data_IF_474153192035
#
_entry.id   IF_474153192035
#
_cell.length_a   1.000
_cell.length_b   1.000
_cell.length_c   1.000
_cell.angle_alpha   90.00
_cell.angle_beta   90.00
_cell.angle_gamma   90.00
#
_symmetry.space_group_name_H-M   'P 1'
#
loop_
_entity.id
_entity.type
_entity.pdbx_description
1 polymer ?
#
# COMPACT_ATOMS: atom_id res chain seq x y z
N UNK A 1 56.88 -16.27 -6.29
CA UNK A 1 55.72 -16.74 -7.26
C UNK A 1 54.86 -17.15 -6.97
N UNK A 2 53.50 -16.48 -6.44
CA UNK A 2 51.97 -16.94 -6.68
C UNK A 2 50.87 -16.46 -5.79
N UNK A 3 50.75 -15.08 -6.75
CA UNK A 3 49.77 -14.43 -6.48
C UNK A 3 48.06 -15.15 -5.70
N UNK A 4 47.87 -14.93 -4.77
CA UNK A 4 45.91 -15.68 -4.42
C UNK A 4 45.03 -13.91 -4.47
N UNK A 5 44.79 -13.84 -5.33
CA UNK A 5 43.85 -13.24 -5.75
C UNK A 5 42.56 -13.83 -5.26
N UNK A 6 42.32 -13.33 -3.71
CA UNK A 6 41.09 -13.51 -3.06
C UNK A 6 39.92 -12.48 -3.49
N UNK A 7 39.03 -12.57 -4.63
CA UNK A 7 38.47 -11.44 -5.22
C UNK A 7 37.36 -11.90 -4.47
N UNK A 8 36.91 -11.53 -3.04
CA UNK A 8 35.49 -12.27 -2.76
C UNK A 8 34.36 -11.20 -2.85
N UNK A 9 33.64 -11.66 -4.04
CA UNK A 9 32.62 -11.13 -4.83
C UNK A 9 31.62 -11.44 -3.30
N UNK A 10 31.50 -10.17 -2.75
CA UNK A 10 30.49 -9.91 -1.85
C UNK A 10 29.02 -9.96 -2.78
N UNK A 11 27.93 -10.52 -2.12
CA UNK A 11 26.63 -10.46 -3.05
C UNK A 11 25.85 -10.10 -1.90
N UNK A 12 25.74 -8.47 -1.87
CA UNK A 12 25.17 -7.50 -1.53
C UNK A 12 23.80 -7.13 -2.52
N UNK A 13 23.09 -7.95 -2.82
CA UNK A 13 21.68 -7.55 -3.58
C UNK A 13 20.63 -8.06 -2.50
N UNK A 14 20.68 -8.47 -1.25
CA UNK A 14 19.63 -8.92 -0.75
C UNK A 14 19.10 -7.53 0.40
N UNK A 15 19.76 -6.62 0.95
CA UNK A 15 19.50 -6.13 2.18
C UNK A 15 18.44 -4.58 1.75
N UNK A 16 18.69 -3.90 0.51
CA UNK A 16 17.58 -2.52 -0.23
C UNK A 16 16.30 -2.67 0.06
N UNK A 17 16.04 -3.68 -0.42
CA UNK A 17 14.43 -4.58 -0.41
C UNK A 17 13.87 -4.41 0.56
N UNK A 18 14.10 -4.79 1.89
CA UNK A 18 14.05 -5.33 3.06
C UNK A 18 13.74 -4.60 3.60
N UNK A 19 15.19 -3.79 3.70
CA UNK A 19 15.07 -2.18 4.44
C UNK A 19 14.09 -0.77 4.16
N UNK A 20 13.84 -1.04 2.93
CA UNK A 20 12.68 0.10 2.31
C UNK A 20 11.18 -0.61 2.99
N UNK A 21 10.78 -2.33 2.80
CA UNK A 21 9.35 -2.59 3.12
C UNK A 21 9.56 -2.28 4.62
N UNK A 22 10.65 -2.36 5.52
CA UNK A 22 10.36 -2.56 6.75
C UNK A 22 10.28 -0.70 7.32
N UNK A 23 11.02 0.19 6.76
CA UNK A 23 10.76 1.49 6.75
C UNK A 23 9.19 2.14 6.70
N UNK A 24 8.76 1.06 5.57
CA UNK A 24 7.08 1.46 5.89
C UNK A 24 6.39 1.22 5.87
N UNK A 25 6.58 -0.27 6.55
CA UNK A 25 5.43 -0.80 7.49
C UNK A 25 5.34 0.10 8.64
N UNK A 26 6.67 0.43 9.19
CA UNK A 26 7.02 2.16 10.12
C UNK A 26 5.94 2.77 10.57
N UNK A 27 6.30 3.76 8.92
CA UNK A 27 5.73 4.51 8.61
C UNK A 27 4.10 4.66 8.62
N UNK A 28 3.40 3.36 8.30
CA UNK A 28 2.47 3.40 8.27
C UNK A 28 1.57 2.98 9.13
N UNK A 29 2.05 1.78 10.37
CA UNK A 29 1.86 1.93 11.86
C UNK A 29 2.18 3.50 12.27
N UNK A 30 2.63 4.37 12.18
CA UNK A 30 2.67 5.66 12.91
C UNK A 30 1.84 6.86 12.20
N UNK A 31 1.45 6.62 11.01
CA UNK A 31 0.41 6.69 10.26
C UNK A 31 -0.91 6.84 10.86
N UNK A 32 -1.16 5.28 11.11
CA UNK A 32 -2.73 5.09 11.23
C UNK A 32 -2.88 5.79 12.75
N UNK A 33 -1.44 5.45 13.71
CA UNK A 33 -1.65 5.41 15.12
C UNK A 33 -1.97 7.67 14.96
N UNK A 34 -1.37 8.25 14.34
CA UNK A 34 -1.61 9.69 14.35
C UNK A 34 -3.18 9.91 13.88
N UNK A 35 -3.74 9.15 12.70
CA UNK A 35 -4.86 9.41 12.13
C UNK A 35 -5.70 8.77 13.32
N UNK A 36 -5.80 8.21 14.02
CA UNK A 36 -6.62 8.00 15.16
C UNK A 36 -6.94 8.94 16.36
N UNK A 37 -5.82 9.24 16.91
CA UNK A 37 -5.53 10.30 17.32
C UNK A 37 -6.17 11.41 16.69
N UNK A 38 -6.03 12.30 15.68
CA UNK A 38 -6.58 13.05 14.78
C UNK A 38 -8.12 13.11 14.82
N UNK A 39 -8.53 11.85 14.82
CA UNK A 39 -9.88 12.12 14.88
C UNK A 39 -10.55 11.46 15.89
N UNK A 40 -9.89 11.28 17.73
CA UNK A 40 -9.83 11.44 18.85
C UNK A 40 -10.17 12.57 19.40
N UNK A 41 -9.47 13.10 19.23
CA UNK A 41 -9.01 14.98 19.56
C UNK A 41 -10.15 15.48 19.41
N UNK A 42 -11.19 15.38 18.25
CA UNK A 42 -11.91 16.33 17.93
C UNK A 42 -13.81 16.29 18.52
N UNK A 43 -13.57 16.86 18.93
CA UNK A 43 -15.25 16.50 19.85
C UNK A 43 -16.40 16.43 18.20
N UNK A 44 -17.17 15.75 18.67
CA UNK A 44 -18.46 15.98 17.96
C UNK A 44 -19.24 17.47 17.79
N UNK A 45 -19.07 18.41 18.62
CA UNK A 45 -19.41 20.09 18.51
C UNK A 45 -18.19 20.58 17.53
N UNK A 46 -16.83 20.30 17.52
CA UNK A 46 -16.19 20.91 16.81
C UNK A 46 -16.29 19.92 15.10
N UNK A 47 -16.78 19.28 15.26
CA UNK A 47 -16.67 18.56 13.76
C UNK A 47 -18.04 19.13 13.07
N UNK A 48 -18.92 19.24 13.57
CA UNK A 48 -20.23 19.97 13.26
C UNK A 48 -19.93 21.59 12.88
N UNK A 49 -19.32 22.06 13.79
CA UNK A 49 -19.02 23.62 13.40
C UNK A 49 -17.61 23.75 11.89
N UNK A 50 -16.92 22.96 11.96
CA UNK A 50 -16.17 22.92 11.09
C UNK A 50 -16.88 22.76 9.63
N UNK A 51 -17.76 21.67 10.02
CA UNK A 51 -18.12 20.89 8.25
C UNK A 51 -17.59 20.05 8.26
N UNK A 52 -16.09 19.48 8.67
CA UNK A 52 -15.20 18.76 8.05
C UNK A 52 -15.12 17.27 8.98
N UNK A 53 -16.22 16.17 8.18
CA UNK A 53 -15.88 15.03 8.90
C UNK A 53 -14.37 14.00 8.83
N UNK A 54 -13.02 14.77 9.50
CA UNK A 54 -12.25 14.56 9.37
C UNK A 54 -12.03 12.59 10.11
N UNK A 55 -12.15 11.75 8.90
CA UNK A 55 -12.42 10.43 9.32
C UNK A 55 -11.02 9.67 9.34
N UNK A 56 -10.74 8.90 10.15
CA UNK A 56 -8.93 8.30 10.01
C UNK A 56 -9.08 7.67 8.69
N UNK A 57 -9.66 7.33 8.16
CA UNK A 57 -9.88 6.62 6.91
C UNK A 57 -9.43 7.70 5.65
N UNK A 58 -9.84 8.79 5.79
CA UNK A 58 -9.69 9.73 4.75
C UNK A 58 -8.03 10.15 4.67
N UNK A 59 -7.82 10.57 6.42
CA UNK A 59 -6.11 10.93 6.61
C UNK A 59 -5.49 9.55 6.22
N UNK A 60 -6.24 8.33 6.43
CA UNK A 60 -4.44 7.42 5.70
C UNK A 60 -4.86 7.11 4.64
N UNK A 61 -6.01 7.24 3.84
CA UNK A 61 -5.97 7.25 2.11
C UNK A 61 -5.07 8.52 1.62
N UNK A 62 -5.63 9.89 2.66
CA UNK A 62 -4.55 11.39 1.81
C UNK A 62 -3.25 11.19 1.92
N UNK A 63 -2.72 9.85 2.87
CA UNK A 63 -1.43 9.96 3.37
C UNK A 63 -0.55 8.74 2.46
N UNK A 64 -1.43 7.98 2.21
CA UNK A 64 -0.90 6.48 1.03
C UNK A 64 -0.78 7.72 -0.18
N UNK A 65 -1.81 8.29 -0.88
CA UNK A 65 -1.96 9.01 -2.17
C UNK A 65 -0.40 9.67 -2.21
N UNK A 66 -0.41 10.87 -1.19
CA UNK A 66 0.75 11.48 -0.97
C UNK A 66 1.94 10.68 -1.48
N UNK A 67 2.35 9.51 -0.78
CA UNK A 67 3.56 8.63 -0.31
C UNK A 67 3.62 7.77 -1.95
N UNK A 68 2.30 7.52 -2.22
CA UNK A 68 2.63 7.08 -3.99
C UNK A 68 3.04 8.24 -4.98
N UNK A 69 2.76 9.75 -4.67
CA UNK A 69 3.44 10.17 -5.68
C UNK A 69 4.69 10.91 -5.71
N UNK A 70 4.71 11.09 -4.41
CA UNK A 70 6.10 11.30 -3.96
C UNK A 70 7.08 10.59 -4.20
N UNK A 71 7.22 8.70 -4.24
CA UNK A 71 7.90 8.09 -3.93
C UNK A 71 7.86 6.87 -5.52
N UNK A 72 7.48 7.49 -6.68
CA UNK A 72 7.14 6.60 -8.33
C UNK A 72 8.20 5.73 -8.34
N UNK A 73 9.33 5.41 -8.13
CA UNK A 73 10.26 4.68 -7.76
C UNK A 73 10.16 3.31 -6.82
N UNK A 74 9.20 3.42 -5.65
CA UNK A 74 8.80 2.52 -4.45
C UNK A 74 7.58 2.19 -4.59
N UNK A 75 6.93 2.20 -5.69
CA UNK A 75 5.13 2.25 -5.50
C UNK A 75 4.73 1.51 -5.19
N UNK A 76 5.17 0.18 -5.19
CA UNK A 76 5.22 -1.20 -5.06
C UNK A 76 5.65 -1.72 -3.27
N UNK A 77 6.66 -0.87 -2.75
CA UNK A 77 6.61 -1.23 -1.50
C UNK A 77 6.05 -0.41 -0.58
N UNK A 78 5.73 0.90 -1.05
CA UNK A 78 4.91 1.99 -0.11
C UNK A 78 3.14 1.09 -0.46
N UNK A 79 2.47 0.37 -1.37
CA UNK A 79 1.15 0.09 -1.24
C UNK A 79 1.52 -1.91 -0.48
N UNK A 80 2.47 -2.14 -0.27
CA UNK A 80 2.69 -3.50 0.48
C UNK A 80 2.62 -3.20 1.82
N UNK A 81 3.14 -1.94 2.20
CA UNK A 81 3.61 -1.03 2.95
C UNK A 81 1.96 -1.03 3.83
N UNK A 82 1.53 -0.24 3.20
CA UNK A 82 0.11 0.01 3.50
C UNK A 82 -0.21 -1.34 3.68
N UNK A 83 -0.97 -2.48 2.75
CA UNK A 83 -1.62 -3.47 3.06
C UNK A 83 -1.20 -4.59 3.99
N UNK A 84 0.26 -4.41 4.31
CA UNK A 84 0.68 -4.91 5.46
C UNK A 84 0.02 -4.28 7.21
N UNK A 85 -0.20 -3.24 7.22
CA UNK A 85 -0.52 -2.79 8.37
C UNK A 85 -2.01 -2.63 8.77
N UNK A 86 -2.59 -2.42 8.13
CA UNK A 86 -4.08 -2.40 8.33
C UNK A 86 -5.12 -3.71 7.45
N UNK A 87 -5.28 -5.00 7.26
CA UNK A 87 -5.70 -5.52 6.52
C UNK A 87 -7.27 -5.09 6.33
N UNK A 88 -8.55 -4.62 7.53
CA UNK A 88 -9.71 -3.77 7.47
C UNK A 88 -9.52 -2.83 5.95
N UNK A 89 -8.20 -2.14 6.02
CA UNK A 89 -8.55 -1.24 5.32
C UNK A 89 -7.78 -1.56 3.83
N UNK A 90 -7.76 -2.73 3.21
CA UNK A 90 -7.65 -3.14 1.80
C UNK A 90 -8.74 -2.35 0.60
N UNK A 91 -10.06 -2.07 1.19
CA UNK A 91 -10.74 -1.42 0.10
C UNK A 91 -9.73 -0.24 0.07
N UNK A 92 -9.89 0.54 0.51
CA UNK A 92 -9.48 2.08 0.85
C UNK A 92 -8.12 2.08 0.25
N UNK A 93 -7.31 1.25 0.15
CA UNK A 93 -6.15 0.99 -0.44
C UNK A 93 -5.69 0.70 -1.44
N UNK A 94 -6.65 0.07 -1.76
CA UNK A 94 -6.48 -0.28 -3.41
C UNK A 94 -7.19 1.04 -4.66
N UNK A 95 -8.15 1.04 -3.71
CA UNK A 95 -8.97 2.51 -4.35
C UNK A 95 -8.14 3.86 -4.37
N UNK A 96 -7.32 4.16 -3.48
CA UNK A 96 -6.55 4.88 -3.54
C UNK A 96 -4.78 5.23 -4.43
N UNK A 97 -4.33 3.86 -4.39
CA UNK A 97 -3.75 3.37 -4.99
C UNK A 97 -3.79 3.72 -6.67
N UNK A 98 -4.99 2.92 -7.48
CA UNK A 98 -5.66 3.27 -8.87
C UNK A 98 -5.58 4.39 -8.76
N UNK A 99 -6.39 5.45 -7.88
CA UNK A 99 -6.83 6.86 -7.98
C UNK A 99 -5.54 7.25 -8.16
N UNK A 100 -4.22 7.11 -7.53
CA UNK A 100 -2.81 7.61 -7.19
C UNK A 100 -2.09 7.53 -9.10
N UNK A 101 -2.89 6.94 -9.62
CA UNK A 101 -2.43 6.27 -11.23
C UNK A 101 -1.12 5.29 -11.38
N UNK A 102 -1.30 4.02 -10.06
CA UNK A 102 -0.61 2.68 -10.43
C UNK A 102 -1.75 2.15 -11.33
N UNK A 103 -1.32 1.03 -12.52
CA UNK A 103 -1.73 0.27 -13.29
C UNK A 103 -2.46 -0.87 -11.97
N UNK A 104 -4.01 -0.30 -12.44
CA UNK A 104 -4.70 -1.60 -11.85
C UNK A 104 -4.68 -3.05 -11.83
N UNK A 105 -3.58 -3.45 -12.98
CA UNK A 105 -2.99 -5.36 -12.96
C UNK A 105 -2.14 -5.09 -11.88
N UNK A 106 -1.15 -4.12 -11.76
CA UNK A 106 0.19 -3.83 -10.42
C UNK A 106 -0.64 -4.18 -9.39
N UNK A 107 -1.80 -3.32 -9.09
CA UNK A 107 -2.52 -3.05 -7.78
C UNK A 107 -3.08 -3.91 -7.75
N UNK A 108 -3.98 -5.00 -8.27
CA UNK A 108 -4.77 -5.83 -7.71
C UNK A 108 -4.18 -7.13 -7.55
N UNK A 109 -2.95 -7.33 -8.69
CA UNK A 109 -1.90 -8.39 -8.52
C UNK A 109 -1.21 -8.36 -6.86
N UNK A 110 -0.34 -7.20 -6.46
CA UNK A 110 0.05 -7.06 -5.25
C UNK A 110 -0.85 -7.29 -4.39
N UNK A 111 -2.11 -6.90 -4.34
CA UNK A 111 -2.16 -6.79 -3.14
C UNK A 111 -3.43 -7.86 -2.93
N UNK A 112 -3.40 -9.07 -4.12
CA UNK A 112 -3.98 -10.29 -4.15
C UNK A 112 -2.99 -11.04 -3.99
N UNK A 113 -1.90 -10.85 -3.90
CA UNK A 113 -0.68 -11.57 -2.92
C UNK A 113 -0.19 -10.93 -1.75
N UNK A 114 -0.40 -10.11 -1.59
CA UNK A 114 0.12 -9.57 0.17
C UNK A 114 -1.29 -9.90 0.72
N UNK A 115 -2.54 -9.83 0.33
CA UNK A 115 -3.76 -9.98 1.10
C UNK A 115 -4.56 -11.16 0.54
N UNK A 116 -3.93 -12.64 0.45
CA UNK A 116 -4.94 -13.40 -0.28
C UNK A 116 -6.46 -13.93 0.11
N UNK A 117 -6.60 -13.78 1.71
CA UNK A 117 -8.26 -13.88 2.15
C UNK A 117 -9.09 -12.56 1.59
N UNK A 118 -8.54 -11.58 1.13
CA UNK A 118 -9.09 -10.32 0.50
C UNK A 118 -9.41 -10.74 -0.80
N UNK A 119 -8.66 -11.24 -1.56
CA UNK A 119 -9.24 -11.34 -3.31
C UNK A 119 -10.19 -10.27 -3.74
N UNK A 120 -11.25 -11.44 -3.24
CA UNK A 120 -13.15 -10.51 -3.44
C UNK A 120 -13.27 -9.18 -3.07
N UNK A 121 -12.57 -8.66 -2.44
CA UNK A 121 -12.44 -6.73 -1.52
C UNK A 121 -11.61 -6.59 -2.65
N UNK A 122 -11.00 -7.03 -2.62
CA UNK A 122 -9.80 -6.24 -3.37
C UNK A 122 -10.55 -5.98 -4.99
N UNK A 123 -11.38 -7.14 -5.53
CA UNK A 123 -11.84 -6.84 -6.59
C UNK A 123 -12.86 -5.87 -6.67
N UNK A 124 -13.93 -5.42 -5.89
CA UNK A 124 -15.05 -4.76 -5.84
C UNK A 124 -14.23 -3.32 -5.54
N UNK A 125 -12.94 -3.23 -5.03
CA UNK A 125 -12.51 -2.18 -4.99
C UNK A 125 -11.70 -1.50 -5.75
N UNK A 126 -11.02 -2.24 -6.52
CA UNK A 126 -10.76 -2.06 -7.90
C UNK A 126 -11.64 -1.43 -8.95
N UNK A 127 -12.46 -2.41 -9.06
CA UNK A 127 -14.19 -1.55 -9.88
C UNK A 127 -14.54 -0.29 -9.25
N UNK A 128 -14.62 -0.40 -8.10
CA UNK A 128 -15.46 0.89 -7.36
C UNK A 128 -14.83 2.09 -7.74
N UNK A 129 -13.24 1.74 -7.92
CA UNK A 129 -12.03 3.27 -8.62
C UNK A 129 -12.33 3.25 -10.12
N UNK A 130 -13.70 2.00 -11.03
CA UNK A 130 -13.21 2.42 -12.30
C UNK A 130 -12.67 1.59 -12.73
N UNK A 131 -12.24 1.10 -12.60
CA UNK A 131 -11.15 -0.25 -13.16
C UNK A 131 -12.51 -1.20 -13.92
N UNK A 132 -12.07 -1.84 -15.13
CA UNK A 132 -12.72 -2.57 -16.17
C UNK A 132 -13.22 -4.07 -15.23
N UNK A 133 -14.28 -4.58 -15.31
CA UNK A 133 -14.09 -5.73 -14.56
C UNK A 133 -13.55 -7.15 -15.19
N UNK A 134 -13.33 -6.88 -16.60
CA UNK A 134 -12.50 -7.96 -16.93
C UNK A 134 -10.89 -7.94 -16.87
N UNK A 135 -10.70 -6.75 -16.56
CA UNK A 135 -9.14 -6.68 -16.18
C UNK A 135 -9.00 -7.03 -14.81
N UNK A 136 -9.83 -6.61 -14.24
CA UNK A 136 -9.52 -7.39 -12.94
C UNK A 136 -9.57 -8.71 -12.54
N UNK A 137 -10.31 -9.51 -13.39
CA UNK A 137 -10.14 -10.99 -13.62
C UNK A 137 -9.05 -11.08 -13.82
N UNK A 138 -8.48 -10.77 -14.78
CA UNK A 138 -6.88 -10.62 -15.44
C UNK A 138 -6.24 -10.56 -14.53
N UNK A 139 -5.67 -9.71 -13.76
CA UNK A 139 -4.96 -9.46 -13.00
C UNK A 139 -5.33 -10.69 -11.51
N UNK A 140 -6.41 -10.85 -10.90
CA UNK A 140 -6.88 -11.85 -9.75
C UNK A 140 -6.02 -12.94 -10.31
N UNK A 141 -6.16 -13.39 -11.71
CA UNK A 141 -5.44 -14.76 -12.04
C UNK A 141 -4.03 -14.68 -11.81
N UNK A 142 -3.32 -13.76 -12.48
CA UNK A 142 -1.83 -13.08 -12.66
C UNK A 142 -1.53 -13.49 -11.19
N UNK A 143 -2.00 -12.80 -10.04
CA UNK A 143 -1.67 -12.54 -9.02
C UNK A 143 -1.97 -13.95 -8.08
N UNK A 144 -2.62 -14.71 -8.31
CA UNK A 144 -2.54 -16.51 -8.10
C UNK A 144 -1.68 -17.61 -8.65
N UNK A 145 -0.79 -16.95 -9.87
CA UNK A 145 0.01 -17.62 -10.68
C UNK A 145 1.58 -17.68 -10.07
N UNK A 146 2.01 -16.70 -8.53
CA UNK A 146 2.85 -16.17 -8.56
C UNK A 146 3.33 -16.84 -7.25
N UNK A 147 2.53 -17.32 -6.78
CA UNK A 147 2.42 -18.32 -5.28
C UNK A 147 3.36 -19.89 -5.66
#
# INVERSE_FOLDING_TARGET
>A
MKNWTMVLTLIVAGNVALASQDAWLNEFRTTEQMCQRLTEGVTPQAQRKANVKLDAEQCYAWFLHSQLLAEPRQQESVLKGALLVNEQRVSTVVQTAIKAGMSPMQVVALAGQAQPKYRTEIARAAIAAGVDPSLVTEATAAGKSSE
#
